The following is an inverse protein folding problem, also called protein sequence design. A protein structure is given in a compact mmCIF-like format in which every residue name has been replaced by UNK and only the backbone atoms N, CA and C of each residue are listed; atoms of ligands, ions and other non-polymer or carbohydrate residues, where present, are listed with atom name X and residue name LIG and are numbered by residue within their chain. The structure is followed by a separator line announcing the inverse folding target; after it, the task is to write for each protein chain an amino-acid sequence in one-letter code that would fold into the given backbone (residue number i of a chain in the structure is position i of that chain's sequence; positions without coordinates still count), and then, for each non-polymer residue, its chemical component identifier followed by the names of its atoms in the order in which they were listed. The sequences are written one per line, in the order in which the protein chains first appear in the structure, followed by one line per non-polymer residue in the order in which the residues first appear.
data_IF_148617711334
#
_entry.id   IF_148617711334
#
_cell.length_a   1.000
_cell.length_b   1.000
_cell.length_c   1.000
_cell.angle_alpha   90.00
_cell.angle_beta   90.00
_cell.angle_gamma   90.00
#
_symmetry.space_group_name_H-M   'P 1'
#
loop_
_entity.id
_entity.type
_entity.pdbx_description
1 polymer ?
#
# COMPACT_ATOMS: atom_id res chain seq x y z
N UNK A 1 20.23 9.32 3.84
CA UNK A 1 19.45 8.67 3.83
C UNK A 1 20.31 7.15 3.64
N UNK A 2 20.50 6.17 4.50
CA UNK A 2 21.09 4.68 4.61
C UNK A 2 20.51 3.78 3.20
N UNK A 3 21.72 3.02 3.12
CA UNK A 3 21.59 1.89 1.62
C UNK A 3 19.93 1.29 2.10
N UNK A 4 20.41 0.63 3.75
CA UNK A 4 19.04 -0.40 4.00
C UNK A 4 17.48 0.56 2.94
N UNK A 5 17.38 2.02 3.65
CA UNK A 5 16.43 2.71 3.97
C UNK A 5 15.72 3.02 2.14
N UNK A 6 17.18 3.24 1.77
CA UNK A 6 17.08 3.55 0.33
C UNK A 6 16.32 2.41 -0.22
N UNK A 7 16.61 0.82 0.01
CA UNK A 7 16.59 0.23 -0.98
C UNK A 7 14.60 -0.56 -0.47
N UNK A 8 14.51 -0.04 1.13
CA UNK A 8 12.74 -0.42 0.92
C UNK A 8 11.84 0.70 0.53
N UNK A 9 12.39 1.83 0.28
CA UNK A 9 11.63 2.75 -0.31
C UNK A 9 11.57 2.45 -1.85
N UNK A 10 12.53 2.50 -2.27
CA UNK A 10 12.61 1.73 -3.52
C UNK A 10 11.48 0.71 -4.24
N UNK A 11 11.64 -0.47 -3.63
CA UNK A 11 10.92 -1.61 -3.40
C UNK A 11 9.13 -1.13 -3.36
N UNK A 12 9.04 -0.34 -2.35
CA UNK A 12 8.14 0.38 -1.58
C UNK A 12 7.07 1.51 -2.66
N UNK A 13 7.95 1.85 -3.45
CA UNK A 13 7.62 2.76 -4.96
C UNK A 13 7.26 2.04 -5.56
N UNK A 14 8.26 0.86 -6.13
CA UNK A 14 7.70 0.13 -7.08
C UNK A 14 6.07 -1.22 -7.30
N UNK A 15 6.30 -1.54 -6.02
CA UNK A 15 5.17 -2.04 -5.39
C UNK A 15 4.33 -1.55 -5.43
N UNK A 16 3.79 0.00 -4.72
CA UNK A 16 2.64 0.43 -4.85
C UNK A 16 2.76 1.18 -6.72
N UNK A 17 3.09 1.43 -7.63
CA UNK A 17 3.44 1.10 -8.95
C UNK A 17 2.58 0.06 -9.67
N UNK A 18 2.84 -1.34 -9.20
CA UNK A 18 1.96 -2.38 -9.91
C UNK A 18 1.26 -2.36 -9.37
N UNK A 19 0.77 -2.10 -8.12
CA UNK A 19 -1.06 -1.76 -7.69
C UNK A 19 -1.94 -1.12 -8.59
N UNK A 20 -1.01 0.35 -8.61
CA UNK A 20 -1.53 1.05 -9.55
C UNK A 20 -1.69 0.81 -10.83
N UNK A 21 -1.17 -0.11 -11.60
CA UNK A 21 -1.48 -0.45 -12.75
C UNK A 21 -2.19 -1.43 -12.95
N UNK A 22 -1.94 -2.71 -11.87
CA UNK A 22 -3.12 -3.54 -12.13
C UNK A 22 -4.81 -2.83 -11.26
N UNK A 23 -4.33 -1.79 -10.62
CA UNK A 23 -6.38 -1.06 -10.48
C UNK A 23 -6.67 -0.08 -12.05
N UNK A 24 -6.14 0.21 -12.49
CA UNK A 24 -6.10 1.14 -13.33
C UNK A 24 -6.12 0.35 -15.10
N UNK A 25 -5.47 -0.83 -14.76
CA UNK A 25 -5.36 -1.45 -16.56
C UNK A 25 -5.99 -3.09 -16.61
N UNK A 26 -6.15 -3.46 -15.13
CA UNK A 26 -6.36 -4.57 -14.73
C UNK A 26 -7.68 -4.94 -13.63
N UNK A 27 -8.34 -4.21 -13.49
CA UNK A 27 -9.33 -4.04 -12.33
C UNK A 27 -9.91 -5.55 -12.54
N UNK A 28 -10.46 -6.01 -13.09
CA UNK A 28 -11.42 -7.28 -13.51
C UNK A 28 -10.52 -8.36 -12.57
N UNK A 29 -8.90 -8.54 -13.09
CA UNK A 29 -8.05 -9.58 -12.36
C UNK A 29 -8.36 -10.01 -10.80
N UNK A 30 -8.29 -8.59 -10.04
CA UNK A 30 -8.57 -8.07 -8.46
C UNK A 30 -9.97 -8.40 -8.32
N UNK A 31 -11.20 -7.63 -8.88
CA UNK A 31 -12.53 -7.89 -8.96
C UNK A 31 -12.94 -9.87 -8.84
N UNK A 32 -12.49 -10.54 -9.39
CA UNK A 32 -12.58 -11.69 -9.58
C UNK A 32 -12.59 -12.61 -8.76
N UNK A 33 -11.04 -11.71 -7.41
CA UNK A 33 -10.76 -12.70 -6.37
C UNK A 33 -11.87 -11.88 -4.90
N UNK A 34 -12.35 -11.48 -5.35
CA UNK A 34 -13.83 -11.26 -4.28
C UNK A 34 -15.43 -11.79 -5.06
N UNK A 35 -16.40 -11.33 -4.18
CA UNK A 35 -17.73 -12.53 -4.82
C UNK A 35 -18.06 -11.59 -6.40
N UNK A 36 -16.85 -11.30 -7.05
CA UNK A 36 -16.79 -10.81 -8.96
C UNK A 36 -17.05 -12.11 -9.86
N UNK A 37 -18.26 -12.91 -9.87
CA UNK A 37 -18.72 -14.12 -10.91
C UNK A 37 -19.59 -13.17 -12.06
N UNK A 38 -19.89 -12.22 -11.55
CA UNK A 38 -20.28 -11.00 -12.87
C UNK A 38 -19.69 -9.96 -13.52
N UNK A 39 -20.10 -9.33 -14.86
CA UNK A 39 -19.43 -8.16 -14.64
C UNK A 39 -18.80 -7.05 -13.66
N UNK A 40 -17.79 -6.61 -13.85
CA UNK A 40 -17.58 -5.48 -13.04
C UNK A 40 -18.66 -4.15 -13.15
N UNK A 41 -19.57 -4.03 -12.00
CA UNK A 41 -20.34 -2.55 -12.15
C UNK A 41 -19.42 -1.32 -12.11
N UNK A 42 -20.31 -0.46 -12.34
CA UNK A 42 -19.24 0.88 -12.77
C UNK A 42 -18.79 1.58 -10.98
N UNK A 43 -20.08 0.73 -10.14
CA UNK A 43 -19.63 1.20 -8.58
C UNK A 43 -18.60 0.55 -7.84
N UNK A 44 -17.94 -0.48 -8.60
CA UNK A 44 -16.68 -1.50 -8.46
C UNK A 44 -15.61 -0.94 -9.03
N UNK A 45 -15.91 -0.58 -10.40
CA UNK A 45 -15.09 0.22 -11.13
C UNK A 45 -14.07 1.36 -10.37
N UNK A 46 -15.27 2.20 -9.91
CA UNK A 46 -14.93 3.73 -9.00
C UNK A 46 -14.06 2.99 -8.32
N UNK A 47 -14.06 2.16 -7.17
CA UNK A 47 -13.65 1.70 -5.99
C UNK A 47 -12.73 1.18 -6.30
N UNK A 48 -11.89 0.75 -7.24
CA UNK A 48 -10.74 0.38 -7.82
C UNK A 48 -9.80 1.16 -8.00
N UNK A 49 -10.29 2.24 -8.96
CA UNK A 49 -10.19 3.58 -9.44
C UNK A 49 -9.43 4.21 -8.23
N UNK A 50 -10.85 4.51 -7.01
CA UNK A 50 -10.36 5.34 -6.10
C UNK A 50 -8.96 4.57 -4.85
N UNK A 51 -8.93 3.19 -4.96
CA UNK A 51 -7.99 2.59 -4.60
C UNK A 51 -6.76 2.71 -4.97
N UNK A 52 -7.05 2.48 -6.41
CA UNK A 52 -5.39 3.00 -7.04
C UNK A 52 -4.78 4.68 -6.93
N UNK A 53 -5.89 5.39 -7.19
CA UNK A 53 -5.63 7.26 -6.84
C UNK A 53 -5.14 7.38 -5.06
N UNK A 54 -5.43 6.53 -4.45
CA UNK A 54 -4.69 6.32 -3.06
C UNK A 54 -3.29 6.33 -3.28
N UNK A 55 -3.08 4.62 -4.17
CA UNK A 55 -1.45 4.54 -4.12
C UNK A 55 -0.67 5.29 -5.45
N UNK A 56 -1.17 5.97 -6.25
CA UNK A 56 -0.68 7.17 -6.50
C UNK A 56 -0.32 8.14 -5.33
N UNK A 57 -1.53 8.42 -4.93
CA UNK A 57 -1.04 9.74 -3.58
C UNK A 57 0.08 9.37 -2.72
N UNK A 58 0.29 7.78 -2.29
CA UNK A 58 1.58 6.88 -1.42
C UNK A 58 2.92 7.11 -2.42
N UNK A 59 3.03 6.98 -3.24
CA UNK A 59 3.56 7.15 -4.46
C UNK A 59 4.36 8.47 -4.14
N UNK A 60 3.42 9.63 -4.60
CA UNK A 60 3.80 11.14 -4.37
C UNK A 60 4.07 11.40 -2.73
N UNK A 61 3.70 11.24 -2.16
CA UNK A 61 3.98 11.24 -0.36
C UNK A 61 5.98 10.80 -0.55
N UNK A 62 6.28 9.49 -1.02
CA UNK A 62 7.33 8.88 -0.58
C UNK A 62 8.13 8.86 -1.14
N UNK A 63 7.79 9.33 -2.87
CA UNK A 63 9.55 9.61 -3.75
C UNK A 63 10.11 10.44 -3.24
N UNK A 64 9.28 11.82 -3.00
CA UNK A 64 10.09 12.78 -2.68
C UNK A 64 11.64 12.45 -1.19
N UNK A 65 11.33 11.47 -0.57
CA UNK A 65 12.11 11.34 0.55
C UNK A 65 13.34 10.81 -0.22
N UNK A 66 13.29 9.87 -1.51
CA UNK A 66 14.73 10.19 -2.16
C UNK A 66 15.84 10.76 -1.88
N UNK A 67 15.11 12.73 -2.44
CA UNK A 67 16.31 13.70 -2.56
C UNK A 67 16.18 14.21 -1.30
N UNK A 68 15.31 14.11 -0.57
CA UNK A 68 15.47 15.41 0.69
C UNK A 68 16.90 14.87 1.96
N UNK A 69 17.17 16.48 2.17
CA UNK A 69 18.22 15.96 3.39
C UNK A 69 17.82 15.34 4.34
N UNK A 70 17.46 15.99 5.16
CA UNK A 70 17.18 15.61 6.94
C UNK A 70 16.36 14.65 6.99
N UNK A 71 16.80 13.70 7.93
CA UNK A 71 16.25 12.31 8.20
C UNK A 71 14.94 12.29 8.88
N UNK A 72 14.92 13.45 9.67
CA UNK A 72 13.75 13.66 10.26
C UNK A 72 12.60 14.11 9.37
N UNK A 73 12.78 14.74 8.41
CA UNK A 73 11.62 14.80 7.13
C UNK A 73 11.22 13.36 6.65
N UNK A 74 12.25 12.94 6.12
CA UNK A 74 11.85 11.11 6.01
C UNK A 74 11.29 10.61 6.93
N UNK A 75 11.58 10.38 7.74
CA UNK A 75 11.30 9.51 8.78
C UNK A 75 9.74 10.09 8.93
N UNK A 76 9.70 11.17 9.06
CA UNK A 76 8.21 11.54 9.19
C UNK A 76 7.21 10.75 8.19
N UNK A 77 7.83 10.79 6.35
CA UNK A 77 6.76 10.97 5.71
C UNK A 77 6.79 9.13 5.73
N UNK A 78 8.03 8.76 5.43
CA UNK A 78 8.40 7.32 5.54
C UNK A 78 6.99 6.37 6.22
N UNK A 79 6.72 6.72 7.99
CA UNK A 79 6.25 6.81 8.88
C UNK A 79 4.56 6.76 8.75
N UNK A 80 4.52 8.03 8.17
CA UNK A 80 3.29 8.25 7.96
C UNK A 80 2.01 7.28 6.83
N UNK A 81 3.22 7.35 5.94
CA UNK A 81 3.03 5.72 5.11
C UNK A 81 2.89 4.06 5.47
N UNK A 82 3.60 4.15 6.45
CA UNK A 82 3.93 3.06 7.01
C UNK A 82 2.09 2.91 8.02
N UNK A 83 1.97 4.09 8.56
CA UNK A 83 0.44 4.07 9.42
C UNK A 83 -0.68 3.64 8.47
N UNK A 84 -0.19 4.69 7.29
CA UNK A 84 -1.67 4.12 6.01
C UNK A 84 -1.47 2.41 6.15
N UNK A 85 -0.84 1.62 5.68
CA UNK A 85 -0.38 0.49 5.25
C UNK A 85 -0.59 -0.35 6.84
N UNK A 86 -0.64 -0.23 8.06
CA UNK A 86 -0.77 -0.69 9.30
C UNK A 86 -2.51 -0.51 9.35
N UNK A 87 -2.64 0.63 9.05
CA UNK A 87 -4.83 0.85 9.25
C UNK A 87 -5.25 0.17 8.32
N UNK A 88 -4.92 0.29 6.85
CA UNK A 88 -5.51 -0.93 5.91
C UNK A 88 -5.32 -2.08 6.67
N UNK A 89 -3.96 -3.11 6.85
CA UNK A 89 -3.97 -4.42 7.58
C UNK A 89 -5.12 -4.45 8.42
N UNK A 90 -5.08 -3.58 9.50
CA UNK A 90 -6.10 -3.68 10.29
C UNK A 90 -7.40 -3.48 10.26
N UNK A 91 -8.11 -2.46 9.43
CA UNK A 91 -9.44 -2.47 9.06
C UNK A 91 -9.42 -4.00 8.03
N UNK A 92 -8.96 -4.52 7.53
CA UNK A 92 -9.33 -5.27 6.85
C UNK A 92 -9.48 -6.46 7.80
N UNK A 93 -8.68 -6.82 9.04
CA UNK A 93 -8.65 -8.06 9.76
C UNK A 93 -9.76 -7.88 10.83
N UNK A 94 -9.80 -6.85 11.60
CA UNK A 94 -10.94 -6.22 12.33
C UNK A 94 -12.46 -5.95 11.92
N UNK A 95 -12.62 -4.69 10.71
CA UNK A 95 -13.85 -4.19 10.35
C UNK A 95 -14.49 -5.22 8.83
N UNK A 96 -13.91 -5.19 8.20
CA UNK A 96 -13.78 -5.30 6.58
C UNK A 96 -13.82 -6.65 5.95
N UNK A 97 -13.19 -7.89 6.85
CA UNK A 97 -13.20 -9.33 6.71
C UNK A 97 -14.34 -9.84 6.14
N UNK A 98 -15.34 -9.76 6.81
CA UNK A 98 -16.65 -10.39 6.50
C UNK A 98 -17.66 -9.60 5.88
N UNK A 99 -17.21 -8.43 5.91
CA UNK A 99 -18.38 -7.49 5.02
C UNK A 99 -18.47 -7.27 3.38
N UNK A 100 -16.76 -7.46 3.17
CA UNK A 100 -16.80 -7.45 1.52
C UNK A 100 -16.80 -8.43 0.70
N UNK A 101 -16.61 -9.75 1.72
CA UNK A 101 -17.02 -10.81 1.15
C UNK A 101 -15.96 -12.08 0.32
N UNK A 102 -14.69 -11.29 0.59
CA UNK A 102 -13.44 -11.87 0.21
C UNK A 102 -13.43 -13.31 0.53
N UNK A 103 -12.61 -14.12 -0.13
CA UNK A 103 -12.49 -15.42 0.73
C UNK A 103 -11.33 -14.92 1.53
N UNK A 104 -11.58 -15.97 2.83
CA UNK A 104 -11.18 -15.51 4.06
C UNK A 104 -9.21 -15.58 3.92
N UNK A 105 -9.22 -16.69 2.94
CA UNK A 105 -7.92 -16.57 2.98
C UNK A 105 -6.92 -15.25 2.23
N UNK A 106 -7.62 -14.84 1.00
CA UNK A 106 -7.38 -13.80 -0.20
C UNK A 106 -7.45 -12.58 0.87
N UNK A 107 -7.82 -12.12 2.21
CA UNK A 107 -8.10 -11.33 2.82
C UNK A 107 -6.73 -10.91 3.77
N UNK A 108 -6.79 -12.71 4.41
CA UNK A 108 -5.73 -12.50 5.46
C UNK A 108 -4.38 -12.59 4.49
N UNK A 109 -4.17 -12.89 3.71
CA UNK A 109 -2.81 -12.57 2.42
C UNK A 109 -3.01 -10.83 2.65
N UNK A 110 -3.62 -10.45 1.91
CA UNK A 110 -4.27 -8.50 1.61
C UNK A 110 -3.34 -8.14 3.16
N UNK A 111 -3.95 -8.46 3.92
CA UNK A 111 -4.27 -7.61 5.00
C UNK A 111 -2.69 -7.88 5.66
N UNK A 112 -2.53 -9.03 5.40
CA UNK A 112 -0.42 -9.79 5.87
C UNK A 112 0.24 -8.73 5.11
N UNK A 113 0.36 -8.69 4.05
CA UNK A 113 1.04 -7.38 3.36
C UNK A 113 1.44 -6.37 3.31
N UNK A 114 0.00 -5.81 3.64
CA UNK A 114 -0.37 -4.77 4.11
C UNK A 114 0.63 -4.02 5.48
N UNK A 115 0.50 -5.59 6.52
CA UNK A 115 1.41 -5.09 8.20
C UNK A 115 2.72 -5.64 7.73
N UNK A 116 2.96 -6.43 6.82
CA UNK A 116 4.35 -6.16 6.66
C UNK A 116 4.88 -5.40 5.81
N UNK A 117 4.49 -4.59 4.71
CA UNK A 117 4.79 -3.21 4.34
C UNK A 117 4.80 -2.42 5.73
N UNK A 118 3.79 -2.41 6.07
CA UNK A 118 3.83 -1.24 7.38
C UNK A 118 5.25 -1.39 8.48
N UNK A 119 5.87 -2.58 8.56
CA UNK A 119 6.72 -2.93 9.68
C UNK A 119 7.66 -2.31 8.62
N UNK A 120 7.96 -3.14 7.86
CA UNK A 120 9.35 -2.80 7.06
C UNK A 120 9.76 -1.41 7.09
N UNK A 121 8.57 -0.61 6.51
CA UNK A 121 8.70 1.04 6.43
C UNK A 121 8.89 1.80 8.00
N UNK A 122 8.56 1.24 9.16
CA UNK A 122 8.59 1.63 10.51
C UNK A 122 10.54 1.01 10.41
N UNK A 123 10.58 -0.09 10.40
CA UNK A 123 11.93 -0.38 10.55
C UNK A 123 13.05 0.36 9.83
N UNK A 124 12.68 0.31 8.80
CA UNK A 124 13.39 1.73 7.62
C UNK A 124 13.53 3.29 7.88
N UNK A 125 12.17 3.72 8.30
CA UNK A 125 12.34 4.97 9.41
C UNK A 125 13.31 4.79 10.50
N UNK A 126 13.51 4.28 11.27
CA UNK A 126 14.06 3.59 12.37
C UNK A 126 15.81 3.72 12.42
N UNK A 127 15.69 3.02 10.90
CA UNK A 127 16.99 2.88 10.07
C UNK A 127 17.68 3.85 9.32
N UNK A 128 16.74 4.98 9.22
CA UNK A 128 17.01 5.93 8.37
C UNK A 128 18.16 7.31 9.29
N UNK A 129 19.56 7.47 8.70
CA UNK A 129 20.24 8.50 9.41
C UNK A 129 20.60 9.95 8.60
N UNK A 130 21.16 10.52 8.91
CA UNK A 130 21.93 11.69 8.02
C UNK A 130 23.15 10.89 7.75
N UNK A 131 23.39 11.35 6.59
CA UNK A 131 24.33 10.41 5.44
C UNK A 131 25.47 12.04 4.98
#
# INVERSE_FOLDING_TARGET
MTRFTRVVVVAYLLFNVAIVFSLYFAPGSLDAQYRGTAPITPTREFLWASSGNLHVFLIAATAPTLWMKHASERRYLISANAGVYLLDAFTQWLCWGKHIGLEPKVLHTNAGVSFVVGVLLIIAALRDRET
#
